data_IF_221029816590
#
_entry.id   IF_221029816590
#
_cell.length_a   1.000
_cell.length_b   1.000
_cell.length_c   1.000
_cell.angle_alpha   90.00
_cell.angle_beta   90.00
_cell.angle_gamma   90.00
#
_symmetry.space_group_name_H-M   'P 1'
#
loop_
_entity.id
_entity.type
_entity.pdbx_description
1 polymer ?
#
# COMPACT_ATOMS: atom_id res chain seq x y z
N UNK A 1 -4.34 3.03 15.80
CA UNK A 1 -4.31 2.16 14.82
C UNK A 1 -3.45 1.86 14.28
N UNK A 2 -3.64 1.04 12.95
CA UNK A 2 -2.78 -0.05 12.55
C UNK A 2 -1.47 1.27 11.68
N UNK A 3 -0.70 1.00 11.40
CA UNK A 3 0.31 1.59 10.51
C UNK A 3 0.11 1.12 9.38
N UNK A 4 -0.36 -0.07 9.11
CA UNK A 4 -0.65 -0.87 8.09
C UNK A 4 -1.80 -1.07 7.36
N UNK A 5 -2.80 -0.84 6.01
CA UNK A 5 -3.45 -1.59 5.90
C UNK A 5 -3.29 -2.81 5.31
N UNK A 6 -4.52 -3.66 4.88
CA UNK A 6 -4.16 -4.74 4.62
C UNK A 6 -4.08 -5.14 3.02
N UNK A 7 -4.36 -3.49 1.92
CA UNK A 7 -4.42 -2.91 0.89
C UNK A 7 -2.34 -3.16 0.95
N UNK A 8 -1.98 -2.27 1.69
CA UNK A 8 -0.45 -2.39 1.71
C UNK A 8 0.28 -3.52 1.56
N UNK A 9 -0.04 -4.72 2.55
CA UNK A 9 0.50 -5.83 2.41
C UNK A 9 0.23 -6.55 0.81
N UNK A 10 -0.76 -6.51 0.28
CA UNK A 10 -1.11 -7.42 -1.29
C UNK A 10 -0.57 -6.74 -2.12
N UNK A 11 -0.29 -4.91 -2.53
CA UNK A 11 0.18 -4.33 -3.21
C UNK A 11 1.46 -4.55 -3.05
N UNK A 12 2.19 -4.47 -1.92
CA UNK A 12 4.14 -4.56 -1.55
C UNK A 12 4.42 -5.94 -2.02
N UNK A 13 3.41 -7.33 -1.53
CA UNK A 13 4.14 -8.80 -2.36
C UNK A 13 3.96 -9.08 -3.61
N UNK A 14 3.00 -8.09 -4.24
CA UNK A 14 2.12 -8.39 -5.30
C UNK A 14 3.04 -8.10 -6.62
N UNK A 15 2.78 -6.48 -6.61
CA UNK A 15 2.80 -5.37 -7.53
C UNK A 15 4.47 -6.00 -8.41
N UNK A 16 5.72 -7.08 -8.18
CA UNK A 16 6.52 -7.40 -8.88
C UNK A 16 6.87 -8.86 -8.91
N UNK A 17 6.09 -9.45 -10.18
CA UNK A 17 6.45 -10.73 -10.37
C UNK A 17 7.53 -11.63 -10.17
N UNK A 18 7.13 -12.68 -9.28
CA UNK A 18 9.10 -13.17 -8.77
C UNK A 18 9.98 -12.98 -7.76
N UNK A 19 8.77 -12.22 -7.33
CA UNK A 19 9.42 -11.53 -6.04
C UNK A 19 9.18 -11.94 -4.51
N UNK A 20 7.99 -13.04 -5.05
CA UNK A 20 6.85 -13.45 -3.47
C UNK A 20 7.62 -14.19 -2.58
N UNK A 21 8.81 -14.65 -2.76
CA UNK A 21 9.83 -15.16 -2.16
C UNK A 21 11.02 -14.81 -1.55
N UNK A 22 10.65 -13.22 -1.36
CA UNK A 22 11.47 -12.43 -1.03
C UNK A 22 11.20 -11.92 0.47
N UNK A 23 10.46 -12.34 0.75
CA UNK A 23 9.46 -11.87 2.20
C UNK A 23 9.30 -13.23 3.01
N UNK A 24 10.56 -12.64 4.18
CA UNK A 24 10.34 -14.02 5.08
C UNK A 24 9.64 -13.40 6.20
N UNK A 25 8.44 -13.74 6.54
CA UNK A 25 7.35 -13.73 7.53
C UNK A 25 7.53 -13.91 8.64
N UNK A 26 6.50 -13.62 9.89
CA UNK A 26 6.36 -14.34 11.00
C UNK A 26 5.07 -14.01 11.79
N UNK A 27 4.46 -14.71 12.26
CA UNK A 27 3.24 -13.99 13.46
C UNK A 27 3.80 -14.31 14.76
N UNK A 28 3.49 -13.83 15.47
CA UNK A 28 3.97 -14.00 17.11
C UNK A 28 2.48 -13.95 17.94
N UNK A 29 1.84 -15.42 18.59
CA UNK A 29 0.61 -15.77 19.28
C UNK A 29 0.85 -15.22 21.01
N UNK A 30 -0.32 -14.71 21.56
CA UNK A 30 -0.43 -15.15 23.15
C UNK A 30 -1.50 -15.83 22.97
N UNK A 31 -1.89 -16.60 23.78
CA UNK A 31 -2.85 -17.49 24.09
C UNK A 31 -3.58 -17.61 22.74
N UNK A 32 -2.92 -18.11 21.60
CA UNK A 32 -3.31 -18.72 19.61
C UNK A 32 -3.89 -17.56 19.80
N UNK A 33 -3.98 -16.27 19.72
CA UNK A 33 -3.95 -14.81 19.33
C UNK A 33 -2.98 -14.57 19.06
N UNK A 34 -3.26 -13.86 17.50
CA UNK A 34 -1.88 -12.73 17.20
C UNK A 34 -1.99 -11.94 17.27
N UNK A 35 -0.78 -11.36 17.88
CA UNK A 35 -0.13 -10.42 18.85
C UNK A 35 0.46 -8.81 17.98
N UNK A 36 1.28 -10.13 17.09
CA UNK A 36 2.16 -9.09 16.23
C UNK A 36 2.47 -10.39 15.07
N UNK A 37 2.56 -9.38 13.84
CA UNK A 37 3.43 -9.86 12.85
C UNK A 37 4.20 -9.04 12.27
N UNK A 38 5.19 -9.43 11.65
CA UNK A 38 6.40 -9.12 10.49
C UNK A 38 6.89 -9.66 9.45
N UNK A 39 7.20 -8.87 8.55
CA UNK A 39 7.48 -8.83 7.00
C UNK A 39 8.99 -8.26 6.69
N UNK A 40 10.06 -9.32 6.62
CA UNK A 40 11.47 -8.84 5.82
C UNK A 40 11.22 -8.95 4.29
N UNK A 41 11.32 -7.14 4.39
CA UNK A 41 11.71 -7.51 2.26
C UNK A 41 12.95 -7.26 2.38
N UNK A 42 13.79 -8.06 1.53
CA UNK A 42 15.05 -8.44 1.38
C UNK A 42 15.59 -6.97 0.91
N UNK A 43 16.61 -6.66 0.82
CA UNK A 43 17.54 -6.96 1.84
C UNK A 43 17.54 -7.02 3.57
N UNK A 44 17.06 -5.80 3.86
CA UNK A 44 16.92 -5.61 5.07
C UNK A 44 15.58 -4.21 5.63
N UNK A 45 14.67 -4.13 4.92
CA UNK A 45 13.57 -3.60 5.31
C UNK A 45 12.28 -4.30 6.24
N UNK A 46 12.13 -3.75 7.44
CA UNK A 46 11.44 -4.68 8.11
C UNK A 46 9.40 -3.37 8.45
N UNK A 47 8.87 -4.47 7.75
CA UNK A 47 7.65 -4.29 8.00
C UNK A 47 6.77 -4.89 9.21
N UNK A 48 6.43 -4.73 10.27
CA UNK A 48 5.54 -5.01 11.31
C UNK A 48 4.39 -4.29 12.02
N UNK A 49 3.53 -5.02 12.88
CA UNK A 49 2.83 -4.13 13.83
C UNK A 49 2.60 -5.35 14.94
N UNK A 50 2.90 -4.63 16.04
CA UNK A 50 2.75 -5.25 17.41
C UNK A 50 1.49 -4.43 18.07
N UNK A 51 0.72 -5.43 19.03
CA UNK A 51 -0.46 -4.92 19.63
C UNK A 51 -0.18 -4.63 20.76
N UNK A 52 -0.23 -2.95 20.83
CA UNK A 52 0.16 -2.38 22.20
C UNK A 52 -0.15 -2.71 23.55
N UNK A 53 -1.43 -3.51 23.96
CA UNK A 53 -1.25 -4.27 24.80
C UNK A 53 -0.46 -5.31 25.06
N UNK A 54 0.27 -5.80 24.33
CA UNK A 54 1.57 -6.34 24.35
C UNK A 54 2.92 -6.03 23.68
N UNK A 55 3.13 -4.97 24.45
CA UNK A 55 4.41 -3.91 24.36
C UNK A 55 5.74 -4.74 24.07
N UNK A 56 5.88 -5.71 25.18
CA UNK A 56 7.13 -6.42 25.11
C UNK A 56 7.26 -7.19 23.78
N UNK A 57 6.38 -7.66 22.98
CA UNK A 57 6.65 -8.91 21.51
C UNK A 57 7.74 -7.73 20.85
N UNK A 58 7.43 -6.87 21.35
CA UNK A 58 8.10 -5.48 20.27
C UNK A 58 9.63 -6.31 20.07
N UNK A 59 10.20 -6.13 21.45
CA UNK A 59 11.80 -6.65 21.64
C UNK A 59 12.19 -7.98 20.65
N UNK A 60 11.05 -9.13 20.56
CA UNK A 60 10.67 -10.40 19.85
C UNK A 60 10.67 -10.40 18.53
N UNK A 61 9.93 -9.21 17.78
CA UNK A 61 10.19 -9.12 16.57
C UNK A 61 11.47 -8.42 15.89
N UNK A 62 11.55 -7.25 16.79
CA UNK A 62 13.03 -6.59 16.29
C UNK A 62 14.19 -7.98 16.15
N UNK A 63 14.36 -8.79 17.52
CA UNK A 63 15.22 -9.32 17.51
C UNK A 63 15.42 -10.74 16.77
N UNK A 64 14.08 -11.43 16.16
CA UNK A 64 13.84 -11.77 15.03
C UNK A 64 14.29 -10.94 13.74
N UNK A 65 14.29 -10.25 13.71
CA UNK A 65 14.61 -9.36 12.00
C UNK A 65 16.23 -9.15 12.14
N UNK A 66 16.41 -9.03 13.40
CA UNK A 66 18.32 -8.57 13.11
C UNK A 66 18.91 -10.31 13.18
N UNK A 67 18.46 -10.98 13.66
CA UNK A 67 18.85 -12.83 13.36
C UNK A 67 18.23 -13.47 11.78
N UNK A 68 17.73 -12.93 11.27
CA UNK A 68 16.84 -13.39 9.51
C UNK A 68 18.08 -12.32 8.46
N UNK A 69 18.12 -10.81 9.09
CA UNK A 69 18.77 -10.02 8.10
C UNK A 69 20.52 -10.03 8.39
N UNK A 70 21.24 -10.82 6.80
CA UNK A 70 22.33 -10.26 7.09
C UNK A 70 22.96 -9.01 6.84
N UNK A 71 22.51 -8.32 6.40
CA UNK A 71 22.88 -6.81 6.05
C UNK A 71 22.98 -6.30 7.17
N UNK A 72 24.07 -5.18 6.68
CA UNK A 72 25.01 -4.03 7.76
C UNK A 72 23.37 -2.69 7.47
N UNK A 73 22.73 -2.49 6.50
CA UNK A 73 21.93 -1.38 6.97
C UNK A 73 20.11 -2.59 7.05
N UNK A 74 19.92 -1.86 8.21
CA UNK A 74 18.58 -2.40 8.22
C UNK A 74 17.34 -1.27 8.69
N UNK A 75 16.36 -1.23 8.09
CA UNK A 75 15.31 -0.12 8.34
C UNK A 75 13.91 -0.84 8.60
N UNK A 76 13.12 -0.16 9.81
CA UNK A 76 12.15 -0.03 10.11
C UNK A 76 11.16 1.15 9.93
N UNK A 77 9.82 1.19 9.26
CA UNK A 77 9.18 2.34 9.06
C UNK A 77 8.06 1.85 10.40
N UNK A 78 7.96 2.98 11.30
CA UNK A 78 7.33 3.12 12.76
C UNK A 78 6.08 4.55 12.71
N UNK A 79 5.12 4.99 12.99
CA UNK A 79 4.50 5.58 13.45
C UNK A 79 4.70 6.38 14.78
N UNK A 80 4.82 7.59 14.93
CA UNK A 80 5.24 8.25 16.10
C UNK A 80 4.58 7.88 17.27
N UNK A 81 3.32 7.86 16.93
CA UNK A 81 2.88 6.89 18.13
C UNK A 81 2.93 5.76 18.87
N UNK A 82 3.96 4.78 18.20
CA UNK A 82 4.11 3.80 18.34
C UNK A 82 5.01 3.62 19.08
N UNK A 83 5.12 4.34 20.64
CA UNK A 83 5.93 4.44 21.72
C UNK A 83 6.51 3.04 21.83
N UNK A 84 6.01 1.87 21.60
CA UNK A 84 6.41 0.80 22.36
C UNK A 84 7.68 -0.09 21.57
N UNK A 85 7.05 0.14 19.74
CA UNK A 85 7.91 -0.44 18.76
C UNK A 85 9.61 0.73 18.95
N UNK A 86 8.99 2.03 18.68
CA UNK A 86 10.06 3.15 19.24
C UNK A 86 11.33 2.73 20.63
N UNK A 87 10.79 2.38 21.61
CA UNK A 87 11.48 2.13 22.51
C UNK A 87 12.16 0.77 22.44
N UNK A 88 11.55 -0.54 21.92
CA UNK A 88 12.33 -1.53 21.73
C UNK A 88 13.27 -1.24 20.54
N UNK A 89 13.79 -0.30 19.63
CA UNK A 89 14.17 -0.40 18.16
C UNK A 89 15.41 0.77 19.28
N UNK A 90 15.07 1.62 19.59
CA UNK A 90 15.95 2.43 20.11
C UNK A 90 16.87 1.17 21.45
N UNK A 91 16.77 0.81 22.43
CA UNK A 91 17.20 -0.59 23.20
C UNK A 91 17.92 -1.25 22.08
N UNK A 92 17.57 -1.57 20.48
CA UNK A 92 18.26 -2.63 20.03
C UNK A 92 18.98 -1.75 19.15
N UNK A 93 19.88 -0.33 19.16
CA UNK A 93 20.70 0.59 18.49
C UNK A 93 20.02 1.05 17.62
N UNK A 94 19.02 0.90 17.04
CA UNK A 94 18.67 1.99 16.11
C UNK A 94 18.64 3.47 16.24
N UNK A 95 18.61 4.20 15.00
CA UNK A 95 18.54 5.18 15.21
C UNK A 95 17.53 6.00 14.26
N UNK A 96 16.77 7.00 14.49
CA UNK A 96 15.97 7.50 13.43
C UNK A 96 16.70 8.34 12.65
N UNK A 97 16.63 8.04 10.93
CA UNK A 97 16.53 8.62 10.16
C UNK A 97 15.99 10.02 9.84
N UNK A 98 17.61 10.70 9.47
CA UNK A 98 16.92 12.44 9.65
C UNK A 98 16.29 12.89 7.77
N UNK A 99 15.66 11.89 7.55
CA UNK A 99 14.65 12.19 6.09
C UNK A 99 13.09 12.73 6.38
N UNK A 100 12.71 13.10 5.60
CA UNK A 100 11.29 13.39 5.61
C UNK A 100 10.28 12.28 6.35
N UNK A 101 9.69 12.78 6.93
CA UNK A 101 8.54 11.96 7.19
C UNK A 101 7.58 12.26 6.24
N UNK A 102 7.05 10.26 5.94
CA UNK A 102 5.76 10.63 5.26
C UNK A 102 4.54 10.61 6.82
N UNK A 103 3.23 11.27 5.99
CA UNK A 103 2.07 11.84 6.58
C UNK A 103 1.26 11.22 6.18
N UNK A 104 0.63 10.30 6.92
CA UNK A 104 -0.46 9.54 6.99
C UNK A 104 -1.65 10.42 7.07
N UNK A 105 -2.82 9.95 6.11
CA UNK A 105 -3.92 11.43 6.19
C UNK A 105 -5.11 10.38 5.97
N UNK A 106 -6.27 10.37 6.66
CA UNK A 106 -7.54 10.15 6.73
C UNK A 106 -8.60 11.05 6.77
N UNK A 107 -9.59 10.63 6.10
CA UNK A 107 -11.29 11.45 6.44
C UNK A 107 -12.37 10.48 6.82
N UNK A 108 -13.03 10.85 7.63
CA UNK A 108 -14.34 10.04 7.76
C UNK A 108 -15.10 10.53 6.44
N UNK A 109 -15.43 9.60 5.99
CA UNK A 109 -16.88 9.82 5.08
C UNK A 109 -17.82 9.76 5.46
N UNK A 110 -18.33 10.17 6.50
CA UNK A 110 -20.05 9.72 7.00
C UNK A 110 -20.46 11.27 6.50
N UNK A 111 -20.14 12.31 6.15
CA UNK A 111 -20.54 13.52 5.99
C UNK A 111 -20.48 14.18 4.60
N UNK A 112 -19.43 13.59 3.95
CA UNK A 112 -18.93 13.88 2.84
C UNK A 112 -19.37 13.42 1.64
N UNK A 113 -19.90 14.75 0.45
CA UNK A 113 -19.77 14.65 -1.07
C UNK A 113 -18.61 15.46 -1.71
N UNK A 114 -18.38 14.78 -2.44
CA UNK A 114 -17.06 15.24 -3.54
C UNK A 114 -17.72 15.23 -4.71
N UNK A 115 -17.72 15.74 -5.76
CA UNK A 115 -18.70 16.51 -6.37
C UNK A 115 -17.64 15.70 -7.70
N UNK A 116 -17.94 14.89 -8.75
CA UNK A 116 -17.09 15.00 -9.62
C UNK A 116 -17.15 15.45 -10.86
N UNK A 117 -15.62 16.19 -11.04
CA UNK A 117 -15.57 16.97 -12.43
C UNK A 117 -14.72 16.33 -13.32
N UNK A 118 -15.03 16.07 -14.42
CA UNK A 118 -14.20 15.37 -15.56
C UNK A 118 -14.24 16.50 -16.73
N UNK A 119 -12.90 16.58 -17.15
CA UNK A 119 -13.30 17.36 -18.70
C UNK A 119 -14.57 17.02 -19.43
N UNK A 120 -14.54 17.51 -21.05
CA UNK A 120 -15.48 17.07 -21.70
C UNK A 120 -15.40 15.70 -22.58
N UNK A 121 -16.14 14.95 -22.26
CA UNK A 121 -15.55 13.42 -22.87
C UNK A 121 -14.89 12.37 -22.73
N UNK A 122 -14.07 13.05 -21.48
CA UNK A 122 -13.51 11.65 -20.56
C UNK A 122 -14.36 11.32 -19.53
N UNK A 123 -14.20 9.58 -19.42
CA UNK A 123 -15.32 8.92 -18.34
C UNK A 123 -14.41 8.43 -17.27
N UNK A 124 -15.50 8.44 -16.22
CA UNK A 124 -14.67 7.44 -15.09
C UNK A 124 -15.43 6.02 -15.21
N UNK A 125 -15.06 5.38 -14.55
CA UNK A 125 -15.24 3.74 -14.50
C UNK A 125 -14.23 2.75 -14.12
N UNK A 126 -14.96 1.81 -12.92
CA UNK A 126 -14.24 0.87 -12.92
C UNK A 126 -13.46 -0.24 -13.55
N UNK A 127 -11.87 -0.89 -13.63
CA UNK A 127 -11.97 -1.89 -14.27
C UNK A 127 -12.98 -2.83 -14.64
N UNK A 128 -12.70 -4.00 -15.94
CA UNK A 128 -13.57 -4.96 -16.04
C UNK A 128 -12.89 -6.37 -16.05
N UNK A 129 -11.82 -6.15 -15.13
CA UNK A 129 -11.13 -7.57 -15.02
C UNK A 129 -10.52 -7.53 -15.80
N UNK A 130 -9.66 -8.46 -16.32
CA UNK A 130 -8.41 -8.75 -16.79
C UNK A 130 -8.69 -8.54 -18.80
N UNK A 131 -9.93 -7.93 -19.02
CA UNK A 131 -9.78 -7.16 -20.60
C UNK A 131 -9.09 -5.69 -20.28
N UNK A 132 -9.09 -5.29 -18.98
CA UNK A 132 -8.73 -3.96 -19.13
C UNK A 132 -6.94 -4.16 -18.58
N UNK A 133 -6.32 -4.89 -18.15
CA UNK A 133 -5.29 -5.39 -17.80
C UNK A 133 -3.98 -4.71 -18.95
N UNK A 134 -4.05 -4.85 -20.25
CA UNK A 134 -2.79 -3.83 -20.54
C UNK A 134 -2.87 -2.48 -20.79
N UNK A 135 -4.10 -2.15 -20.60
CA UNK A 135 -4.36 -0.28 -20.27
C UNK A 135 -4.22 0.06 -18.65
N UNK A 136 -5.11 -0.67 -17.80
CA UNK A 136 -4.61 -0.66 -16.60
C UNK A 136 -3.18 -0.56 -16.00
N UNK A 137 -2.06 -1.43 -16.69
CA UNK A 137 -0.50 -1.41 -16.50
C UNK A 137 -0.25 -0.31 -16.87
N UNK A 138 -0.66 -0.07 -18.50
CA UNK A 138 -0.32 1.38 -19.25
C UNK A 138 -0.10 2.93 -18.34
N UNK A 139 -1.26 2.93 -17.72
CA UNK A 139 -1.87 4.09 -16.85
C UNK A 139 -0.94 4.35 -16.01
N UNK A 140 -0.22 3.17 -15.09
CA UNK A 140 -0.05 3.04 -14.13
C UNK A 140 1.34 3.17 -13.99
N UNK A 141 1.90 2.48 -15.50
CA UNK A 141 3.34 2.66 -15.71
C UNK A 141 3.65 4.30 -16.48
N UNK A 142 2.92 4.79 -17.04
CA UNK A 142 3.02 6.02 -17.48
C UNK A 142 3.02 7.28 -16.08
N UNK A 143 2.32 6.75 -14.87
CA UNK A 143 2.06 8.09 -13.83
C UNK A 143 3.34 7.44 -12.65
N UNK A 144 3.57 6.45 -12.44
CA UNK A 144 5.41 5.78 -12.03
C UNK A 144 6.10 5.80 -12.79
N UNK A 145 6.74 6.90 -13.18
CA UNK A 145 7.99 6.64 -13.79
C UNK A 145 9.16 5.90 -13.13
N UNK A 146 9.75 4.79 -13.84
CA UNK A 146 10.28 3.70 -13.44
C UNK A 146 9.35 2.48 -12.78
N UNK A 147 8.43 2.52 -12.81
CA UNK A 147 7.41 1.21 -11.95
C UNK A 147 7.87 0.17 -13.16
N UNK A 148 8.27 -1.12 -12.35
CA UNK A 148 8.34 -2.33 -12.82
C UNK A 148 7.27 -3.16 -12.99
N UNK A 149 5.82 -2.67 -12.77
CA UNK A 149 4.15 -3.60 -12.71
C UNK A 149 4.32 -3.78 -13.70
N UNK A 150 4.29 -5.14 -14.51
CA UNK A 150 3.83 -5.76 -15.72
C UNK A 150 2.85 -6.47 -15.32
N UNK A 151 1.91 -6.56 -16.18
CA UNK A 151 0.47 -7.40 -16.36
C UNK A 151 0.63 -8.63 -16.12
N UNK A 152 1.69 -9.49 -15.92
CA UNK A 152 1.87 -10.75 -14.68
C UNK A 152 1.34 -10.05 -13.31
N UNK A 153 2.27 -9.44 -13.03
CA UNK A 153 2.46 -8.77 -11.43
C UNK A 153 0.70 -7.96 -11.19
N UNK A 154 0.61 -7.72 -11.93
CA UNK A 154 -0.71 -6.84 -11.52
C UNK A 154 -2.24 -7.60 -11.70
N UNK A 155 -1.99 -8.99 -12.53
CA UNK A 155 -2.99 -9.93 -12.45
C UNK A 155 -2.29 -10.82 -11.26
N UNK A 156 -1.72 -10.64 -10.41
CA UNK A 156 -1.07 -11.69 -9.13
C UNK A 156 -2.02 -10.75 -8.33
N UNK A 157 -1.52 -9.11 -8.56
CA UNK A 157 -2.53 -7.92 -7.67
C UNK A 157 -4.05 -8.45 -7.69
N UNK A 158 -4.43 -8.37 -9.05
CA UNK A 158 -6.31 -8.48 -9.32
C UNK A 158 -6.63 -9.92 -8.34
N UNK A 159 -5.49 -10.80 -8.25
CA UNK A 159 -6.14 -12.20 -7.57
C UNK A 159 -5.89 -12.65 -6.13
N UNK A 160 -5.60 -11.52 -5.46
CA UNK A 160 -5.21 -11.35 -3.98
C UNK A 160 -6.30 -10.51 -3.36
N UNK A 161 -6.37 -11.00 -2.20
CA UNK A 161 -7.47 -10.43 -1.52
C UNK A 161 -6.38 -9.28 -0.46
N UNK A 162 -7.20 -7.98 -0.40
CA UNK A 162 -8.78 -7.66 -0.48
C UNK A 162 -8.92 -6.86 -1.90
N UNK A 163 -8.57 -7.07 -2.96
CA UNK A 163 -8.51 -6.66 -4.03
C UNK A 163 -9.98 -6.66 -4.80
N UNK A 164 -10.61 -5.82 -5.19
CA UNK A 164 -11.79 -5.68 -5.39
C UNK A 164 -12.13 -4.79 -7.11
N UNK A 165 -12.27 -5.00 -8.00
CA UNK A 165 -12.50 -4.51 -9.52
C UNK A 165 -13.34 -3.75 -9.19
N UNK A 166 -14.33 -3.72 -8.91
CA UNK A 166 -15.70 -2.62 -8.87
C UNK A 166 -14.46 -1.40 -7.79
N UNK A 167 -13.59 -1.20 -6.94
CA UNK A 167 -12.83 -0.25 -6.52
C UNK A 167 -11.43 -0.06 -7.16
N UNK A 168 -11.19 -0.30 -8.25
CA UNK A 168 -9.98 -0.28 -9.40
C UNK A 168 -10.57 0.97 -9.85
N UNK A 169 -10.37 2.00 -10.31
CA UNK A 169 -11.21 2.75 -10.69
C UNK A 169 -10.41 3.81 -11.92
N UNK A 170 -10.65 3.78 -12.82
CA UNK A 170 -10.04 4.60 -13.98
C UNK A 170 -10.41 6.21 -14.63
N UNK A 171 -9.85 6.87 -15.12
CA UNK A 171 -10.92 7.67 -16.27
C UNK A 171 -9.90 7.50 -17.59
N UNK A 172 -11.32 7.31 -18.47
CA UNK A 172 -10.62 7.03 -20.02
C UNK A 172 -11.00 8.40 -21.07
N UNK A 173 -9.87 8.74 -21.64
CA UNK A 173 -9.73 9.68 -22.30
C UNK A 173 -11.02 9.65 -23.80
N UNK A 174 -10.98 10.40 -23.99
CA UNK A 174 -12.40 10.95 -25.42
C UNK A 174 -11.58 9.21 -26.65
N UNK A 175 -10.12 9.25 -26.84
CA UNK A 175 -9.52 8.07 -27.30
C UNK A 175 -9.43 6.57 -27.13
N UNK A 176 -10.24 6.43 -25.68
CA UNK A 176 -9.77 5.22 -25.06
C UNK A 176 -8.40 5.09 -24.17
N UNK A 177 -8.26 5.57 -24.04
CA UNK A 177 -6.82 5.33 -23.25
C UNK A 177 -7.46 6.01 -22.13
N UNK A 178 -6.75 5.01 -21.05
CA UNK A 178 -6.73 5.21 -19.11
C UNK A 178 -5.42 5.86 -19.47
N UNK A 179 -5.77 7.53 -18.36
CA UNK A 179 -4.98 8.66 -18.30
C UNK A 179 -4.63 9.06 -17.05
N UNK A 180 -5.57 8.37 -16.15
CA UNK A 180 -5.46 8.19 -14.41
C UNK A 180 -6.10 6.87 -13.78
N UNK A 181 -6.01 6.62 -12.71
CA UNK A 181 -6.15 5.24 -11.59
C UNK A 181 -6.27 6.05 -10.79
N UNK A 182 -7.11 4.83 -9.68
CA UNK A 182 -7.03 5.06 -8.16
C UNK A 182 -7.77 3.37 -8.08
N UNK A 183 -6.67 2.40 -7.52
CA UNK A 183 -7.12 1.73 -6.73
C UNK A 183 -7.75 1.66 -5.49
N UNK A 184 -8.45 1.62 -4.50
CA UNK A 184 -9.20 1.41 -3.45
C UNK A 184 -9.24 -0.36 -2.82
N UNK A 185 -7.98 -0.14 -2.15
CA UNK A 185 -8.27 -1.13 -0.86
C UNK A 185 -9.60 -0.70 0.22
N UNK A 186 -10.58 -1.77 0.43
CA UNK A 186 -10.78 -2.01 1.36
C UNK A 186 -11.55 -3.20 2.41
N UNK A 187 -11.15 -2.45 3.80
CA UNK A 187 -11.13 -3.21 5.04
C UNK A 187 -12.34 -3.44 5.54
N UNK A 188 -13.23 -4.52 5.62
CA UNK A 188 -14.70 -4.74 5.82
C UNK A 188 -14.84 -4.96 7.32
N UNK A 189 -13.89 -5.23 7.83
CA UNK A 189 -13.44 -5.28 9.03
C UNK A 189 -13.64 -4.09 10.11
N UNK A 190 -12.39 -3.24 9.51
CA UNK A 190 -12.33 -2.08 10.37
C UNK A 190 -12.70 -1.07 9.73
N UNK A 191 -13.55 -1.05 8.86
CA UNK A 191 -14.33 -0.03 7.71
C UNK A 191 -13.57 1.03 7.08
N UNK A 192 -12.15 0.48 6.39
CA UNK A 192 -11.03 1.71 6.43
C UNK A 192 -11.16 1.19 4.88
N UNK A 193 -10.96 2.89 4.28
CA UNK A 193 -10.03 2.79 3.18
C UNK A 193 -9.66 2.97 2.47
N UNK A 194 -8.18 2.17 1.98
CA UNK A 194 -7.12 2.98 1.68
C UNK A 194 -6.75 3.09 0.03
N UNK A 195 -6.40 4.50 -0.42
CA UNK A 195 -6.39 5.05 -1.78
C UNK A 195 -4.56 4.77 -1.98
N UNK A 196 -4.79 3.73 -2.71
CA UNK A 196 -3.76 3.39 -3.31
C UNK A 196 -2.79 2.11 -4.47
N UNK A 197 -1.96 2.47 -5.36
CA UNK A 197 -1.85 3.71 -5.87
C UNK A 197 -2.87 4.59 -7.13
N UNK A 198 -2.85 5.94 -6.62
CA UNK A 198 -3.04 6.80 -7.13
C UNK A 198 -2.05 7.42 -8.20
N UNK A 199 -2.45 7.48 -9.64
CA UNK A 199 -1.81 8.07 -10.62
C UNK A 199 -2.62 8.33 -11.47
N UNK A 200 -1.66 9.90 -12.43
CA UNK A 200 -2.13 9.86 -13.84
C UNK A 200 -0.70 10.91 -14.82
N UNK A 201 -1.25 9.78 -15.39
CA UNK A 201 0.03 10.20 -16.73
C UNK A 201 -0.16 11.63 -17.41
N UNK A 202 1.81 11.80 -17.18
CA UNK A 202 2.29 13.30 -16.98
C UNK A 202 1.70 13.46 -18.53
N UNK A 203 1.39 13.22 -19.58
CA UNK A 203 0.48 13.61 -20.74
C UNK A 203 -0.69 14.78 -20.11
N UNK A 204 -1.49 14.23 -19.30
CA UNK A 204 -2.95 14.66 -18.65
C UNK A 204 -2.78 15.03 -17.59
N UNK A 205 -1.62 15.54 -16.99
CA UNK A 205 -1.24 16.23 -15.58
C UNK A 205 -2.41 17.91 -15.50
N UNK A 206 -2.23 18.20 -14.43
CA UNK A 206 -3.37 19.80 -14.15
C UNK A 206 -4.30 19.92 -15.23
N UNK A 207 -5.15 18.70 -15.12
CA UNK A 207 -6.69 18.77 -15.83
C UNK A 207 -7.49 18.30 -14.62
N UNK A 208 -6.98 17.99 -13.23
CA UNK A 208 -7.82 17.41 -11.85
C UNK A 208 -8.00 16.17 -12.05
N UNK A 209 -7.50 15.53 -13.06
CA UNK A 209 -8.26 13.94 -13.44
C UNK A 209 -7.92 13.17 -12.06
N UNK A 210 -6.65 13.26 -11.47
CA UNK A 210 -6.80 12.60 -9.59
C UNK A 210 -7.18 12.92 -8.49
N UNK A 211 -7.37 13.87 -8.52
CA UNK A 211 -8.71 14.00 -7.95
C UNK A 211 -10.14 13.78 -8.30
N UNK A 212 -10.61 13.92 -9.67
CA UNK A 212 -11.85 12.92 -9.65
C UNK A 212 -12.28 11.84 -9.62
N UNK A 213 -10.53 10.70 -9.84
CA UNK A 213 -11.02 9.42 -10.22
C UNK A 213 -10.81 9.05 -8.28
N UNK A 214 -10.09 9.84 -7.28
CA UNK A 214 -10.49 9.81 -6.00
C UNK A 214 -11.95 10.23 -5.69
N UNK A 215 -12.53 10.76 -6.63
CA UNK A 215 -14.54 10.66 -5.77
C UNK A 215 -15.46 9.87 -6.76
N UNK A 216 -14.59 9.14 -7.82
CA UNK A 216 -15.96 8.22 -8.33
C UNK A 216 -15.96 7.01 -7.02
#
# INVERSE_FOLDING_TARGET
EPNYHIGDLAWQRYRHAGREDDWDTAIWEMDRNPVAWGWIQKPGELICQVDPDFPEVAKDVIDWFDKITKTNEQKVTVLETESHLISALEDSLFNPLAENPEVLTKISLDSCSFPVQLPDKFKGRHIKGSEDLTNRVAVHRAAFHKSRVTEESYLNVMNTYPYDSSLDWVIESPNGEFVASCLIWFDEVNKVGLLEPVGTDPRFRRMGLASSVCKL
#
